data_IF_950254027587
#
_entry.id   IF_950254027587
#
_cell.length_a   1.000
_cell.length_b   1.000
_cell.length_c   1.000
_cell.angle_alpha   90.00
_cell.angle_beta   90.00
_cell.angle_gamma   90.00
#
_symmetry.space_group_name_H-M   'P 1'
#
loop_
_entity.id
_entity.type
_entity.pdbx_description
1 polymer ?
#
# COMPACT_ATOMS: atom_id res chain seq x y z
N UNK A 1 -2.12 -10.61 10.00
CA UNK A 1 -2.57 -10.71 9.14
C UNK A 1 -3.20 -11.99 8.73
N UNK A 2 -2.50 -12.99 8.64
CA UNK A 2 -2.81 -14.08 8.34
C UNK A 2 -4.22 -14.62 9.15
N UNK A 3 -4.00 -14.64 10.38
CA UNK A 3 -5.45 -14.87 11.51
C UNK A 3 -6.37 -14.12 11.28
N UNK A 4 -6.34 -12.97 11.20
CA UNK A 4 -7.47 -12.12 10.84
C UNK A 4 -8.23 -12.23 9.54
N UNK A 5 -7.20 -12.57 8.24
CA UNK A 5 -7.72 -13.20 7.03
C UNK A 5 -8.51 -14.04 7.28
N UNK A 6 -8.27 -15.30 7.79
CA UNK A 6 -8.68 -16.27 8.16
C UNK A 6 -10.42 -16.51 8.65
N UNK A 7 -10.15 -15.05 9.59
CA UNK A 7 -11.63 -15.15 10.40
C UNK A 7 -12.67 -13.86 8.99
N UNK A 8 -11.89 -13.38 8.68
CA UNK A 8 -12.38 -12.78 7.49
C UNK A 8 -13.39 -13.26 6.35
N UNK A 9 -12.39 -14.56 5.89
CA UNK A 9 -12.95 -14.87 4.46
C UNK A 9 -13.95 -16.20 5.75
N UNK A 10 -13.89 -17.13 6.73
CA UNK A 10 -14.61 -17.85 7.45
C UNK A 10 -16.03 -17.11 7.83
N UNK A 11 -16.18 -15.96 7.90
CA UNK A 11 -17.38 -15.37 8.43
C UNK A 11 -17.67 -14.83 7.09
N UNK A 12 -17.59 -14.88 5.88
CA UNK A 12 -18.22 -14.55 4.11
C UNK A 12 -19.14 -15.28 3.94
N UNK A 13 -20.42 -15.27 3.64
CA UNK A 13 -21.26 -16.11 3.49
C UNK A 13 -20.35 -16.71 1.32
N UNK A 14 -20.03 -15.52 0.73
CA UNK A 14 -19.79 -15.94 -0.61
C UNK A 14 -17.95 -16.47 -0.64
N UNK A 15 -17.71 -16.78 0.53
CA UNK A 15 -15.83 -17.23 0.49
C UNK A 15 -16.20 -18.58 1.33
N UNK A 16 -15.45 -19.48 0.38
CA UNK A 16 -14.88 -21.04 0.89
C UNK A 16 -13.15 -21.00 1.69
N UNK A 17 -13.10 -20.72 2.48
CA UNK A 17 -11.89 -21.41 3.45
C UNK A 17 -11.41 -22.44 3.42
N UNK A 18 -10.75 -23.30 1.25
CA UNK A 18 -10.16 -24.69 1.33
C UNK A 18 -9.17 -24.80 2.11
N UNK A 19 -8.08 -23.97 2.11
CA UNK A 19 -6.63 -24.50 2.83
C UNK A 19 -6.53 -23.46 3.57
N UNK A 20 -5.17 -23.40 4.41
CA UNK A 20 -4.50 -22.55 4.84
C UNK A 20 -3.13 -23.12 4.89
N UNK A 21 -2.09 -22.25 4.68
CA UNK A 21 -0.76 -22.67 4.50
C UNK A 21 0.43 -21.76 5.30
N UNK A 22 1.33 -22.49 5.88
CA UNK A 22 2.78 -21.99 6.41
C UNK A 22 4.06 -22.51 5.53
N UNK A 23 5.42 -21.57 6.21
CA UNK A 23 6.20 -21.61 5.37
C UNK A 23 6.86 -23.60 5.43
N UNK A 24 6.26 -23.83 6.05
CA UNK A 24 6.94 -26.00 5.62
C UNK A 24 5.86 -26.41 4.41
N UNK A 25 5.05 -26.05 4.28
CA UNK A 25 3.99 -26.60 3.34
C UNK A 25 4.61 -26.48 1.59
N UNK A 26 3.83 -27.01 0.80
CA UNK A 26 4.21 -26.87 -0.39
C UNK A 26 3.20 -26.56 -0.84
N UNK A 27 3.07 -25.51 -1.17
CA UNK A 27 2.14 -24.11 -1.70
C UNK A 27 1.46 -24.88 -2.97
N UNK A 28 2.49 -24.86 -3.80
CA UNK A 28 1.93 -25.56 -5.51
C UNK A 28 0.93 -26.66 -4.91
N UNK A 29 1.45 -28.01 -4.43
CA UNK A 29 0.31 -29.09 -4.08
C UNK A 29 -0.99 -28.72 -3.60
N UNK A 30 -0.67 -27.90 -2.36
CA UNK A 30 -1.85 -27.44 -1.27
C UNK A 30 -2.94 -26.70 -2.60
N UNK A 31 -2.56 -25.97 -3.80
CA UNK A 31 -3.45 -25.11 -4.46
C UNK A 31 -4.06 -25.91 -5.20
N UNK A 32 -3.04 -26.84 -5.82
CA UNK A 32 -3.85 -27.93 -7.01
C UNK A 32 -4.82 -29.21 -6.28
N UNK A 33 -4.76 -29.88 -5.10
CA UNK A 33 -5.33 -30.36 -4.40
C UNK A 33 -6.85 -29.24 -3.71
N UNK A 34 -6.74 -28.59 -3.24
CA UNK A 34 -7.93 -27.41 -3.00
C UNK A 34 -8.30 -27.35 -3.82
N UNK A 35 -8.12 -26.74 -5.21
CA UNK A 35 -8.36 -26.46 -6.14
C UNK A 35 -9.07 -24.38 -5.51
N UNK A 36 -8.05 -24.20 -4.92
CA UNK A 36 -7.96 -22.86 -4.19
C UNK A 36 -8.34 -21.53 -5.45
N UNK A 37 -9.18 -21.17 -5.88
CA UNK A 37 -9.33 -20.00 -6.96
C UNK A 37 -8.35 -18.66 -6.77
N UNK A 38 -8.12 -18.35 -5.55
CA UNK A 38 -7.72 -17.65 -5.08
C UNK A 38 -6.84 -17.54 -4.04
N UNK A 39 -5.86 -17.05 -3.91
CA UNK A 39 -4.77 -16.93 -2.66
C UNK A 39 -4.26 -15.91 -1.84
N UNK A 40 -4.57 -15.39 -0.57
CA UNK A 40 -4.48 -14.46 -0.33
C UNK A 40 -2.80 -14.25 0.39
N UNK A 41 -1.80 -13.86 0.43
CA UNK A 41 -0.41 -13.85 0.67
C UNK A 41 -0.49 -12.92 2.04
N UNK A 42 0.32 -13.01 2.96
CA UNK A 42 0.71 -12.22 4.02
C UNK A 42 1.91 -12.44 4.76
N UNK A 43 2.93 -13.27 4.27
CA UNK A 43 4.07 -13.59 4.26
C UNK A 43 5.31 -12.27 4.61
N UNK A 44 6.40 -12.76 3.93
CA UNK A 44 7.55 -11.21 4.24
C UNK A 44 7.45 -11.19 2.86
N UNK A 45 8.29 -9.79 3.00
CA UNK A 45 9.09 -9.32 1.60
C UNK A 45 10.24 -9.69 1.06
N UNK A 46 10.76 -10.58 1.75
CA UNK A 46 11.90 -11.57 1.51
C UNK A 46 11.30 -13.11 0.16
N UNK A 47 9.89 -13.37 1.27
CA UNK A 47 9.59 -14.82 0.04
C UNK A 47 8.46 -14.20 -1.00
N UNK A 48 7.63 -13.38 -0.73
CA UNK A 48 6.86 -12.51 -1.34
C UNK A 48 6.86 -12.79 -2.88
N UNK A 49 7.59 -12.60 -3.99
CA UNK A 49 8.07 -12.83 -4.79
C UNK A 49 7.99 -14.15 -5.09
N UNK A 50 8.71 -15.23 -4.77
CA UNK A 50 8.46 -16.56 -5.29
C UNK A 50 6.99 -17.21 -4.87
N UNK A 51 6.68 -16.42 -3.87
CA UNK A 51 5.04 -17.41 -3.14
C UNK A 51 4.27 -16.79 -4.26
N UNK A 52 3.98 -15.29 -4.71
CA UNK A 52 3.48 -14.74 -5.71
C UNK A 52 3.57 -15.62 -7.21
N UNK A 53 4.55 -15.73 -7.65
CA UNK A 53 4.92 -16.46 -8.54
C UNK A 53 4.77 -18.22 -8.57
N UNK A 54 4.97 -18.55 -7.68
CA UNK A 54 4.28 -19.76 -7.18
C UNK A 54 2.59 -20.34 -7.36
N UNK A 55 2.01 -18.92 -6.87
CA UNK A 55 0.83 -18.73 -7.13
C UNK A 55 -0.18 -18.71 -8.05
N UNK A 56 0.91 -17.82 -8.97
CA UNK A 56 0.15 -17.49 -10.49
C UNK A 56 0.85 -19.25 -11.07
N UNK A 57 1.55 -19.38 -11.52
CA UNK A 57 1.91 -20.76 -11.99
C UNK A 57 0.99 -22.06 -11.50
N UNK A 58 0.39 -21.86 -10.58
CA UNK A 58 -0.16 -22.70 -10.34
C UNK A 58 -2.15 -22.66 -10.72
N UNK A 59 -1.86 -21.52 -11.44
CA UNK A 59 -3.15 -21.09 -12.10
C UNK A 59 -4.42 -20.33 -11.10
N UNK A 60 -3.96 -20.02 -9.82
CA UNK A 60 -4.64 -19.35 -8.71
C UNK A 60 -4.50 -17.83 -9.28
N UNK A 61 -5.28 -17.33 -8.68
CA UNK A 61 -5.21 -15.84 -8.68
C UNK A 61 -4.77 -14.93 -7.67
N UNK A 62 -3.62 -14.73 -7.26
CA UNK A 62 -2.92 -13.62 -6.30
C UNK A 62 -3.58 -12.88 -5.50
N UNK A 63 -4.00 -12.42 -4.39
CA UNK A 63 -3.74 -11.61 -3.95
C UNK A 63 -3.05 -10.86 -2.40
N UNK A 64 -2.36 -10.29 -3.24
CA UNK A 64 -0.81 -9.77 -2.00
C UNK A 64 -0.98 -8.78 -1.00
N UNK A 65 -1.39 -9.18 -0.10
CA UNK A 65 -1.11 -8.11 0.60
C UNK A 65 0.44 -7.92 1.79
N UNK A 66 1.51 -8.69 1.55
CA UNK A 66 2.76 -8.13 1.72
C UNK A 66 3.56 -7.51 1.32
N UNK A 67 3.73 -5.97 1.99
CA UNK A 67 4.47 -5.23 1.74
C UNK A 67 5.99 -5.53 0.88
N UNK A 68 6.57 -4.75 -0.06
CA UNK A 68 8.00 -4.56 0.21
C UNK A 68 8.12 -5.15 -1.01
N UNK A 69 7.67 -5.32 -2.09
CA UNK A 69 7.62 -6.01 -3.51
C UNK A 69 8.36 -4.89 -4.36
N UNK A 70 9.09 -5.01 -4.94
CA UNK A 70 10.20 -3.88 -5.89
C UNK A 70 9.45 -3.52 -7.16
N UNK A 71 9.88 -2.51 -8.01
CA UNK A 71 8.96 -2.41 -9.05
C UNK A 71 8.95 -3.42 -9.72
N UNK A 72 10.47 -3.67 -10.12
CA UNK A 72 10.55 -4.64 -10.90
C UNK A 72 10.48 -6.18 -11.14
N UNK A 73 9.97 -6.21 -9.56
CA UNK A 73 9.52 -7.81 -9.18
C UNK A 73 7.80 -7.54 -9.52
N UNK A 74 7.22 -6.34 -9.34
CA UNK A 74 5.92 -6.21 -9.40
C UNK A 74 5.85 -6.36 -11.12
N UNK A 75 6.41 -5.87 -11.80
CA UNK A 75 6.44 -5.48 -13.56
C UNK A 75 6.79 -7.35 -13.75
N UNK A 76 7.90 -8.24 -13.31
CA UNK A 76 7.76 -9.15 -13.66
C UNK A 76 6.36 -10.43 -13.01
N UNK A 77 5.79 -10.00 -12.14
CA UNK A 77 4.41 -10.81 -11.93
C UNK A 77 3.20 -10.30 -12.70
N UNK A 78 3.46 -8.74 -12.90
CA UNK A 78 2.53 -8.32 -14.05
C UNK A 78 2.42 -9.50 -15.66
N UNK A 79 3.78 -9.67 -15.88
CA UNK A 79 3.64 -10.43 -16.89
C UNK A 79 3.03 -11.59 -17.02
N UNK A 80 3.49 -12.35 -15.91
CA UNK A 80 3.25 -13.64 -15.27
C UNK A 80 1.86 -14.02 -15.36
N UNK A 81 0.98 -13.02 -14.89
CA UNK A 81 -0.69 -12.94 -14.99
C UNK A 81 -0.64 -13.00 -16.10
N UNK A 82 0.02 -12.11 -16.74
CA UNK A 82 -0.55 -11.99 -18.40
C UNK A 82 -0.54 -13.17 -19.44
N UNK A 83 0.74 -14.13 -18.90
CA UNK A 83 0.94 -15.30 -19.53
C UNK A 83 -0.14 -16.36 -19.23
N UNK A 84 -0.53 -16.59 -17.88
CA UNK A 84 -1.49 -17.30 -17.73
C UNK A 84 -2.77 -16.71 -17.57
N UNK A 85 -3.22 -15.70 -18.39
CA UNK A 85 -4.27 -15.31 -18.67
C UNK A 85 -5.15 -15.13 -17.47
N UNK A 86 -4.54 -14.88 -16.01
CA UNK A 86 -5.06 -14.78 -14.84
C UNK A 86 -4.81 -13.05 -14.32
N UNK A 87 -5.88 -12.65 -13.75
CA UNK A 87 -6.00 -11.24 -12.46
C UNK A 87 -5.21 -11.58 -11.57
N UNK A 88 -4.52 -10.56 -10.73
CA UNK A 88 -4.00 -10.56 -9.16
C UNK A 88 -4.15 -9.23 -8.95
N UNK A 89 -4.40 -9.34 -7.62
CA UNK A 89 -3.84 -7.85 -6.96
C UNK A 89 -2.48 -7.84 -6.13
N UNK A 90 -1.99 -6.46 -5.67
CA UNK A 90 -1.21 -6.07 -5.04
C UNK A 90 -1.96 -5.15 -4.23
N UNK A 91 -1.94 -5.56 -3.14
CA UNK A 91 -2.75 -4.25 -1.85
C UNK A 91 -1.85 -3.80 -1.04
N UNK A 92 -1.55 -2.51 -1.35
CA UNK A 92 -0.34 -2.00 -0.40
C UNK A 92 -0.87 -1.47 1.20
N UNK A 93 -2.38 -1.76 1.34
CA UNK A 93 -3.16 -1.36 2.65
C UNK A 93 -4.61 -2.46 2.67
N UNK A 94 -4.75 -2.68 3.17
CA UNK A 94 -6.40 -3.30 3.90
C UNK A 94 -6.96 -2.59 4.35
N UNK A 95 -6.66 -1.51 4.81
CA UNK A 95 -7.95 -0.55 5.38
C UNK A 95 -8.24 0.49 4.60
N UNK A 96 -9.82 0.16 4.64
CA UNK A 96 -10.70 0.66 3.61
C UNK A 96 -10.53 2.36 3.53
N UNK A 97 -10.32 3.03 5.37
CA UNK A 97 -9.90 4.22 5.11
C UNK A 97 -8.79 4.81 4.88
N UNK A 98 -7.67 3.95 4.88
CA UNK A 98 -6.79 4.66 4.09
C UNK A 98 -6.61 4.30 2.52
N UNK A 99 -7.51 3.51 1.97
CA UNK A 99 -7.47 3.58 0.67
C UNK A 99 -8.50 5.30 0.28
N UNK A 100 -9.50 5.02 0.84
CA UNK A 100 -10.52 6.13 0.45
C UNK A 100 -9.50 7.57 0.54
N UNK A 101 -8.76 7.67 1.74
CA UNK A 101 -7.46 8.59 1.62
C UNK A 101 -6.80 8.83 0.49
N UNK A 102 -6.29 7.90 -0.12
CA UNK A 102 -5.40 7.56 -1.03
C UNK A 102 -6.04 7.87 -2.73
N UNK A 103 -7.23 7.45 -2.98
CA UNK A 103 -8.11 7.84 -3.50
C UNK A 103 -8.88 9.18 -3.74
N UNK A 104 -9.09 9.69 -2.58
CA UNK A 104 -9.24 11.09 -2.87
C UNK A 104 -8.59 12.19 -2.68
N UNK A 105 -7.35 12.11 -2.60
CA UNK A 105 -6.41 12.60 -2.83
C UNK A 105 -5.83 12.87 -3.95
N UNK A 106 -5.99 11.46 -4.52
CA UNK A 106 -5.85 11.68 -6.19
C UNK A 106 -6.78 12.36 -7.01
N UNK A 107 -8.02 12.40 -7.03
CA UNK A 107 -9.15 13.19 -7.18
C UNK A 107 -9.22 14.89 -6.78
N UNK A 108 -8.57 15.07 -5.26
CA UNK A 108 -8.61 16.89 -4.68
C UNK A 108 -6.78 16.80 -6.20
N UNK A 109 -5.99 15.81 -6.01
CA UNK A 109 -4.92 16.79 -6.97
C UNK A 109 -5.20 17.19 -8.07
N UNK A 110 -6.02 17.17 -8.72
CA UNK A 110 -6.56 17.83 -9.94
C UNK A 110 -7.19 19.55 -10.20
N UNK A 111 -7.75 19.31 -8.50
CA UNK A 111 -8.02 20.87 -8.00
C UNK A 111 -7.03 21.39 -7.53
N UNK A 112 -6.03 21.19 -6.85
CA UNK A 112 -5.49 21.05 -5.56
C UNK A 112 -3.75 20.65 -6.06
N UNK A 113 -3.14 21.30 -6.93
CA UNK A 113 -1.75 20.71 -7.05
C UNK A 113 -0.64 20.55 -6.03
N UNK A 114 -0.80 21.61 -5.36
CA UNK A 114 -0.21 21.78 -4.23
C UNK A 114 -0.45 20.83 -3.16
N UNK A 115 0.58 19.98 -2.08
CA UNK A 115 0.25 19.26 -1.42
C UNK A 115 1.45 18.78 -0.68
N UNK A 116 0.93 18.33 0.80
CA UNK A 116 1.89 18.27 1.32
C UNK A 116 1.31 16.46 2.20
N UNK A 117 1.75 15.70 2.46
CA UNK A 117 1.81 14.39 3.39
C UNK A 117 2.87 13.97 4.56
N UNK A 118 1.38 14.50 5.62
CA UNK A 118 1.89 13.63 6.70
C UNK A 118 1.81 12.84 7.62
N UNK A 119 2.87 11.39 7.51
CA UNK A 119 2.50 9.98 8.17
C UNK A 119 3.32 9.99 9.32
N UNK A 120 2.61 9.43 10.63
CA UNK A 120 2.74 9.23 11.84
C UNK A 120 2.80 7.83 12.08
N UNK A 121 3.65 7.32 12.99
CA UNK A 121 3.34 5.80 13.12
C UNK A 121 4.13 5.58 14.84
N UNK A 122 3.68 4.52 15.27
CA UNK A 122 4.69 3.91 16.68
C UNK A 122 6.54 4.05 16.55
N UNK A 123 7.03 4.31 17.09
CA UNK A 123 8.20 4.85 17.70
C UNK A 123 8.98 3.34 16.82
N UNK A 124 8.72 2.32 16.93
CA UNK A 124 8.79 0.80 16.51
C UNK A 124 9.02 0.51 14.99
N UNK A 125 8.71 1.87 14.23
CA UNK A 125 8.68 1.54 12.67
C UNK A 125 9.49 2.18 12.51
N UNK A 126 10.47 1.16 11.57
CA UNK A 126 11.92 1.49 11.12
C UNK A 126 11.78 2.11 9.98
N UNK A 127 11.23 1.81 9.19
CA UNK A 127 10.87 2.32 7.53
C UNK A 127 10.57 4.11 7.95
N UNK A 128 11.21 5.01 6.93
CA UNK A 128 10.49 6.15 6.70
C UNK A 128 11.01 6.88 5.14
N UNK A 129 9.65 7.31 4.65
CA UNK A 129 8.71 7.38 4.55
C UNK A 129 7.73 6.16 4.51
N UNK A 130 6.41 5.87 5.53
CA UNK A 130 5.78 4.76 4.89
C UNK A 130 5.69 4.32 3.78
N UNK A 131 5.54 3.29 3.36
CA UNK A 131 4.87 2.73 1.37
C UNK A 131 3.89 3.56 1.33
N UNK A 132 2.69 3.72 1.76
CA UNK A 132 1.30 4.03 2.11
C UNK A 132 1.65 5.84 1.81
N UNK A 133 2.46 6.30 2.40
CA UNK A 133 3.02 7.91 2.42
C UNK A 133 3.71 7.83 1.06
N UNK A 134 4.13 7.37 0.56
CA UNK A 134 4.94 7.21 -0.72
C UNK A 134 3.91 7.12 -1.93
N UNK A 135 3.18 5.80 -2.24
CA UNK A 135 2.44 5.57 -2.84
C UNK A 135 1.19 6.93 -3.04
N UNK A 136 0.33 7.09 -1.36
CA UNK A 136 -0.37 8.50 -1.83
C UNK A 136 0.28 9.80 -2.76
N UNK A 137 1.95 9.61 -2.21
CA UNK A 137 2.41 11.28 -3.27
C UNK A 137 2.47 10.71 -4.69
N UNK A 138 3.25 9.52 -4.76
CA UNK A 138 3.03 9.45 -6.19
C UNK A 138 1.84 9.53 -7.06
N UNK A 139 -0.01 8.93 -6.92
CA UNK A 139 -1.14 9.16 -6.79
C UNK A 139 -1.02 10.49 -7.45
N UNK A 140 -0.84 11.55 -6.13
CA UNK A 140 -1.37 12.99 -6.30
C UNK A 140 -0.39 13.52 -7.54
N UNK A 141 1.25 13.06 -7.71
CA UNK A 141 1.62 13.55 -8.45
C UNK A 141 1.49 13.19 -10.06
N UNK A 142 0.90 11.88 -10.39
CA UNK A 142 0.49 11.23 -11.51
C UNK A 142 -1.36 11.76 -11.85
N UNK A 143 -2.05 12.51 -10.74
CA UNK A 143 -3.40 12.87 -10.70
C UNK A 143 -3.22 14.49 -11.35
N UNK A 144 -2.17 15.25 -10.49
CA UNK A 144 -2.31 16.85 -10.96
C UNK A 144 -1.87 17.30 -12.33
N UNK A 145 -2.30 18.40 -12.87
CA UNK A 145 -2.19 18.87 -14.38
C UNK A 145 -1.69 19.35 -14.31
N UNK A 146 -0.63 20.00 -13.47
CA UNK A 146 0.68 20.93 -13.37
C UNK A 146 1.14 21.11 -12.00
N UNK A 147 2.77 20.92 -12.03
CA UNK A 147 3.64 21.02 -11.27
C UNK A 147 3.84 22.24 -10.68
N UNK A 148 3.42 22.44 -9.69
CA UNK A 148 3.69 23.86 -8.89
C UNK A 148 4.94 24.13 -9.45
N UNK A 149 4.81 25.74 -9.46
CA UNK A 149 6.38 26.72 -9.29
C UNK A 149 6.68 25.91 -8.01
N UNK A 150 7.93 25.73 -8.05
CA UNK A 150 9.28 25.96 -7.30
C UNK A 150 9.44 27.51 -6.49
N UNK A 151 9.24 27.73 -5.24
CA UNK A 151 10.07 28.80 -4.56
C UNK A 151 11.33 28.12 -4.21
N UNK A 152 11.84 29.21 -4.11
CA UNK A 152 13.30 28.88 -3.41
C UNK A 152 13.51 29.11 -1.83
N UNK A 153 13.38 27.91 -1.61
CA UNK A 153 13.33 27.52 0.00
C UNK A 153 14.68 27.37 0.20
N UNK A 154 14.80 27.94 1.95
CA UNK A 154 15.90 28.01 2.04
C UNK A 154 16.13 27.15 3.77
N UNK A 155 16.07 26.10 3.79
CA UNK A 155 16.61 25.22 5.05
C UNK A 155 17.31 25.71 6.03
N UNK A 156 17.05 26.19 7.24
CA UNK A 156 17.96 26.72 8.24
C UNK A 156 18.78 25.50 9.16
N UNK A 157 17.57 24.10 8.99
CA UNK A 157 18.02 22.96 9.74
C UNK A 157 17.83 21.74 8.15
N UNK A 158 18.68 21.10 8.22
CA UNK A 158 18.62 20.20 6.85
C UNK A 158 17.37 19.43 7.15
N UNK A 159 16.53 19.04 6.23
CA UNK A 159 15.75 17.92 6.50
C UNK A 159 14.27 18.55 7.25
N UNK A 160 14.55 20.14 7.45
CA UNK A 160 13.33 20.82 7.81
C UNK A 160 11.57 20.89 7.11
N UNK A 161 12.10 20.24 5.57
CA UNK A 161 11.51 20.57 4.41
C UNK A 161 10.82 19.00 4.25
N UNK A 162 10.96 18.37 4.69
CA UNK A 162 10.91 16.56 5.03
C UNK A 162 11.58 15.95 3.95
N UNK A 163 10.79 14.38 3.28
CA UNK A 163 11.28 14.18 1.96
C UNK A 163 10.81 14.70 0.76
N UNK A 164 11.60 14.29 -0.18
CA UNK A 164 10.42 14.63 -1.35
C UNK A 164 10.06 13.32 -2.34
N UNK A 165 9.38 13.16 -2.79
CA UNK A 165 8.96 12.45 -3.78
C UNK A 165 7.94 12.72 -4.84
N UNK A 166 8.71 12.85 -6.08
CA UNK A 166 7.69 13.90 -7.01
C UNK A 166 6.91 14.74 -7.11
N UNK A 167 8.10 15.79 -6.02
CA UNK A 167 7.45 16.77 -6.11
C UNK A 167 6.52 17.89 -4.81
N UNK A 168 6.44 16.02 -3.86
CA UNK A 168 5.38 15.95 -2.90
C UNK A 168 6.27 16.04 -1.84
N UNK A 169 6.02 16.97 -0.85
CA UNK A 169 6.83 16.81 0.64
C UNK A 169 6.01 15.72 1.34
N UNK A 170 7.19 14.82 1.91
CA UNK A 170 6.38 13.97 3.28
C UNK A 170 7.30 13.94 4.41
N UNK A 171 6.45 14.36 5.31
CA UNK A 171 7.00 14.47 6.65
C UNK A 171 6.57 12.82 7.59
N UNK A 172 7.83 12.62 7.91
CA UNK A 172 7.49 11.57 9.15
C UNK A 172 7.49 11.59 10.38
N UNK A 173 6.71 11.20 11.30
CA UNK A 173 6.62 10.92 12.84
C UNK A 173 6.79 9.99 13.31
N UNK A 174 7.46 9.75 14.04
CA UNK A 174 7.50 8.61 14.76
C UNK A 174 7.72 8.81 16.51
N UNK A 175 6.46 8.36 17.38
CA UNK A 175 5.73 8.57 18.70
C UNK A 175 5.36 7.50 19.33
N UNK A 176 5.72 7.23 20.50
CA UNK A 176 4.59 6.40 21.51
C UNK A 176 3.56 6.75 21.47
N UNK A 177 2.37 5.92 21.24
CA UNK A 177 1.43 5.99 21.31
C UNK A 177 0.24 5.78 19.65
N UNK A 178 0.98 6.11 18.72
CA UNK A 178 1.01 6.32 17.80
C UNK A 178 0.83 4.76 16.88
N UNK A 179 -0.65 4.76 15.97
CA UNK A 179 -0.42 3.35 15.38
C UNK A 179 0.29 3.07 13.82
N UNK A 180 -0.86 3.98 13.17
CA UNK A 180 -0.67 4.34 11.90
C UNK A 180 -1.38 5.62 11.48
N UNK A 181 -1.58 6.77 11.15
CA UNK A 181 -1.87 7.36 10.61
C UNK A 181 -1.79 8.55 9.50
N UNK A 182 -2.01 9.07 8.54
CA UNK A 182 -1.76 9.95 7.48
C UNK A 182 -2.72 10.82 7.06
N UNK A 183 -1.98 12.33 7.21
CA UNK A 183 -2.58 13.25 6.46
C UNK A 183 -2.58 13.81 5.36
N UNK A 184 -2.93 14.66 4.20
CA UNK A 184 -2.37 15.09 3.15
C UNK A 184 -3.07 16.79 3.26
N UNK A 185 -2.77 17.40 3.49
CA UNK A 185 -2.67 18.42 3.09
C UNK A 185 -2.64 19.24 1.64
N UNK A 186 -3.64 20.01 1.47
CA UNK A 186 -3.85 20.66 0.01
C UNK A 186 -3.74 22.15 0.09
N UNK A 187 -3.00 23.16 -0.69
CA UNK A 187 -3.31 23.95 -0.66
C UNK A 187 -3.56 24.68 -1.38
N UNK A 188 -4.19 26.02 -2.05
CA UNK A 188 -5.27 26.56 -2.84
C UNK A 188 -5.06 28.15 -2.40
N UNK A 189 -5.71 28.97 -3.07
CA UNK A 189 -5.81 30.18 -3.45
C UNK A 189 -6.75 30.73 -2.49
N UNK A 190 -6.52 30.84 -1.19
CA UNK A 190 -7.54 31.12 -0.01
C UNK A 190 -8.20 30.08 0.93
N UNK A 191 -7.45 29.28 0.36
CA UNK A 191 -8.53 27.56 1.01
C UNK A 191 -7.19 26.38 1.39
N UNK A 192 -7.34 25.71 1.98
CA UNK A 192 -6.92 24.56 2.43
C UNK A 192 -8.21 23.44 2.47
N UNK A 193 -7.94 21.74 2.23
CA UNK A 193 -8.02 20.69 1.78
C UNK A 193 -7.37 19.91 2.89
N UNK A 194 -7.59 19.03 4.01
CA UNK A 194 -7.19 17.93 4.45
C UNK A 194 -8.08 17.02 4.28
N UNK A 195 -7.01 15.94 3.79
CA UNK A 195 -8.04 14.31 3.92
C UNK A 195 -7.36 13.77 4.84
N UNK A 196 -7.74 12.82 5.87
CA UNK A 196 -6.68 12.16 7.54
C UNK A 196 -7.33 11.09 6.94
N UNK A 197 -6.54 10.52 7.27
CA UNK A 197 -7.18 8.71 7.90
C UNK A 197 -5.92 8.31 8.96
N UNK A 198 -6.72 7.73 10.27
CA UNK A 198 -6.35 7.20 11.38
C UNK A 198 -6.53 5.90 11.51
N UNK A 199 -5.46 4.87 11.89
CA UNK A 199 -5.99 3.51 12.10
C UNK A 199 -5.58 3.89 13.61
N UNK A 200 -6.42 3.26 14.60
CA UNK A 200 -6.78 2.95 16.07
C UNK A 200 -6.17 1.54 16.61
N UNK A 201 -6.21 0.72 15.95
CA UNK A 201 -5.67 -0.53 16.22
C UNK A 201 -5.16 -1.17 14.86
N UNK A 202 -4.67 -2.36 15.15
CA UNK A 202 -3.70 -3.32 14.10
C UNK A 202 -4.75 -4.31 13.63
N UNK A 203 -6.05 -4.51 14.59
CA UNK A 203 -6.79 -5.75 14.51
C UNK A 203 -7.46 -5.99 12.73
#
# INVERSE_FOLDING_TARGET
MGQESIKAVSADAELDLVAQTDLSDNLAQIIEQSKAQVVLDFTTAAVAMEVSASIIQSGARPVIGTSGLLPEQVAELKKLCKEQNIGGVIAPNFAIGAVLMMKYSQDAARYFPQAEVIELHHNGKLDAPSGTAIKTANLIAEARDSVPQKIAEKEILPGARGANAEEIRIHSIRLPGLVAHQEVLFGGQSQTLTIRHDSTHRD
#
